data_IF_065306882889
#
_entry.id   IF_065306882889
#
_cell.length_a   1.000
_cell.length_b   1.000
_cell.length_c   1.000
_cell.angle_alpha   90.00
_cell.angle_beta   90.00
_cell.angle_gamma   90.00
#
_symmetry.space_group_name_H-M   'P 1'
#
loop_
_entity.id
_entity.type
_entity.pdbx_description
1 polymer ?
#
# COMPACT_ATOMS: atom_id res chain seq x y z
N UNK A 1 25.03 16.40 -45.30
CA UNK A 1 25.13 17.07 -43.96
C UNK A 1 23.82 17.55 -42.85
N UNK A 2 23.35 18.09 -43.91
CA UNK A 2 21.87 18.89 -43.40
C UNK A 2 21.30 17.87 -42.64
N UNK A 3 21.00 16.33 -44.08
CA UNK A 3 20.02 15.87 -43.79
C UNK A 3 19.81 14.54 -42.82
N UNK A 4 21.23 14.47 -42.73
CA UNK A 4 21.46 13.65 -41.29
C UNK A 4 21.10 14.08 -39.97
N UNK A 5 21.36 15.13 -40.07
CA UNK A 5 21.10 16.44 -38.72
C UNK A 5 19.65 16.21 -38.69
N UNK A 6 18.75 16.30 -39.65
CA UNK A 6 17.01 16.24 -39.45
C UNK A 6 16.38 14.79 -38.98
N UNK A 7 17.53 13.85 -39.86
CA UNK A 7 17.04 12.46 -39.34
C UNK A 7 17.19 12.31 -38.01
N UNK A 8 18.21 12.84 -37.53
CA UNK A 8 18.64 12.30 -36.02
C UNK A 8 17.79 13.10 -35.11
N UNK A 9 17.53 14.18 -35.14
CA UNK A 9 16.37 15.18 -34.81
C UNK A 9 15.30 14.17 -34.96
N UNK A 10 14.78 13.95 -35.47
CA UNK A 10 13.25 12.92 -35.33
C UNK A 10 13.45 11.77 -34.53
N UNK A 11 14.08 11.38 -34.94
CA UNK A 11 14.68 9.94 -34.25
C UNK A 11 14.66 10.09 -32.17
N UNK A 12 15.04 11.28 -32.24
CA UNK A 12 15.52 11.68 -30.80
C UNK A 12 14.12 12.29 -30.51
N UNK A 13 13.28 12.64 -31.13
CA UNK A 13 11.91 12.93 -30.79
C UNK A 13 10.94 12.38 -30.15
N UNK A 14 11.32 11.23 -31.53
CA UNK A 14 10.00 9.85 -31.25
C UNK A 14 10.62 9.17 -29.52
N UNK A 15 12.26 9.05 -29.68
CA UNK A 15 12.43 8.07 -28.79
C UNK A 15 12.06 9.25 -27.03
N UNK A 16 12.07 10.26 -27.14
CA UNK A 16 11.66 11.68 -26.11
C UNK A 16 10.05 11.41 -26.01
N UNK A 17 9.39 10.86 -27.02
CA UNK A 17 8.11 10.85 -26.66
C UNK A 17 7.30 9.79 -26.05
N UNK A 18 8.49 8.78 -26.75
CA UNK A 18 7.72 7.28 -26.23
C UNK A 18 8.39 6.86 -24.66
N UNK A 19 9.46 7.69 -24.29
CA UNK A 19 9.86 7.90 -22.85
C UNK A 19 9.05 8.43 -22.04
N UNK A 20 8.34 9.53 -22.30
CA UNK A 20 7.29 10.72 -21.60
C UNK A 20 5.96 9.88 -21.60
N UNK A 21 5.59 9.17 -22.14
CA UNK A 21 4.39 7.82 -22.69
C UNK A 21 4.66 7.12 -21.34
N UNK A 22 5.67 6.41 -21.49
CA UNK A 22 6.19 5.11 -20.24
C UNK A 22 6.41 5.77 -19.05
N UNK A 23 6.76 6.99 -18.87
CA UNK A 23 6.84 7.93 -17.53
C UNK A 23 5.82 8.28 -17.17
N UNK A 24 4.71 8.79 -18.27
CA UNK A 24 3.42 9.33 -18.07
C UNK A 24 2.69 7.57 -17.50
N UNK A 25 2.82 6.39 -17.68
CA UNK A 25 1.87 5.19 -17.75
C UNK A 25 3.42 4.70 -16.30
N UNK A 26 4.11 4.94 -15.75
CA UNK A 26 4.72 5.18 -14.73
C UNK A 26 4.61 5.87 -13.12
N UNK A 27 4.08 7.03 -13.69
CA UNK A 27 3.73 8.30 -12.65
C UNK A 27 2.00 7.67 -12.46
N UNK A 28 0.83 7.35 -13.52
CA UNK A 28 -0.02 6.73 -12.75
C UNK A 28 0.02 6.63 -11.57
N UNK A 29 -0.78 6.58 -10.52
CA UNK A 29 -0.50 6.10 -8.93
C UNK A 29 -0.56 4.60 -9.33
N UNK A 30 0.81 4.15 -8.80
CA UNK A 30 0.24 2.43 -9.09
C UNK A 30 -0.81 2.49 -8.35
N UNK A 31 -2.13 1.40 -9.01
CA UNK A 31 -2.83 0.82 -7.95
C UNK A 31 -2.20 -0.08 -7.36
N UNK A 32 -1.48 -0.19 -6.01
CA UNK A 32 -0.15 -0.67 -5.40
C UNK A 32 -0.75 -1.83 -5.44
N UNK A 33 -0.25 -2.81 -6.58
CA UNK A 33 -0.40 -4.31 -6.38
C UNK A 33 -0.12 -5.02 -5.65
N UNK A 34 -1.14 -5.00 -4.32
CA UNK A 34 -0.50 -5.85 -3.37
C UNK A 34 -0.40 -7.19 -3.35
N UNK A 35 0.29 -7.77 -2.46
CA UNK A 35 0.73 -9.65 -2.61
C UNK A 35 -0.81 -9.79 -2.53
N UNK A 36 -2.03 -9.53 -1.58
CA UNK A 36 -3.23 -10.24 -1.22
C UNK A 36 -4.10 -10.29 -3.02
N UNK A 37 -3.84 -8.95 -3.62
CA UNK A 37 -4.20 -8.99 -5.40
C UNK A 37 -4.32 -9.82 -6.08
N UNK A 38 -2.27 -9.48 -6.30
CA UNK A 38 -1.91 -10.23 -7.06
C UNK A 38 -0.90 -11.34 -7.02
N UNK A 39 -0.93 -12.44 -5.81
CA UNK A 39 0.52 -13.06 -5.34
C UNK A 39 1.35 -12.67 -6.18
N UNK A 40 1.85 -11.56 -6.27
CA UNK A 40 3.06 -11.55 -6.89
C UNK A 40 3.80 -10.57 -5.69
N UNK A 41 5.09 -10.60 -5.43
CA UNK A 41 5.53 -9.32 -4.31
C UNK A 41 5.66 -7.86 -5.30
N UNK A 42 5.59 -6.94 -4.89
CA UNK A 42 5.82 -5.63 -5.66
C UNK A 42 7.09 -5.55 -5.66
N UNK A 43 8.10 -5.64 -4.69
CA UNK A 43 9.45 -5.55 -4.58
C UNK A 43 10.54 -6.47 -5.83
N UNK A 44 10.43 -7.48 -5.70
CA UNK A 44 11.09 -8.52 -6.58
C UNK A 44 10.08 -9.46 -7.42
N UNK A 45 9.10 -9.11 -7.56
CA UNK A 45 8.25 -9.75 -8.73
C UNK A 45 8.29 -11.70 -8.32
N UNK A 46 8.83 -11.73 -7.11
CA UNK A 46 8.56 -13.11 -6.77
C UNK A 46 6.97 -13.65 -6.16
N UNK A 47 6.72 -14.74 -7.21
CA UNK A 47 5.57 -15.37 -6.24
C UNK A 47 5.24 -16.41 -5.57
N UNK A 48 6.15 -16.77 -5.06
CA UNK A 48 6.09 -17.67 -4.05
C UNK A 48 5.98 -16.70 -2.71
N UNK A 49 4.55 -16.80 -1.88
CA UNK A 49 4.25 -15.97 -0.93
C UNK A 49 3.52 -16.67 -0.19
N UNK A 50 3.78 -16.45 1.15
CA UNK A 50 3.02 -17.43 2.20
C UNK A 50 2.16 -16.21 2.91
N UNK A 51 0.69 -17.00 3.72
CA UNK A 51 -0.24 -16.08 3.70
C UNK A 51 -0.59 -16.79 5.40
N UNK A 52 -0.32 -15.58 5.72
CA UNK A 52 -0.55 -15.84 7.10
C UNK A 52 -2.20 -15.59 7.84
N UNK A 53 -3.17 -16.21 7.81
CA UNK A 53 -4.10 -15.93 8.00
C UNK A 53 -4.80 -15.33 9.06
N UNK A 54 -3.57 -15.76 10.16
CA UNK A 54 -4.12 -14.93 11.62
C UNK A 54 -2.68 -14.78 11.70
N UNK A 55 -2.81 -13.60 12.57
CA UNK A 55 -1.91 -13.21 13.25
C UNK A 55 -1.84 -13.42 14.95
N UNK A 56 -1.07 -13.92 15.81
CA UNK A 56 -1.59 -13.62 16.79
C UNK A 56 -0.52 -13.55 18.18
N UNK A 57 -0.60 -12.94 19.20
CA UNK A 57 0.11 -12.02 20.09
C UNK A 57 0.23 -13.16 21.06
N UNK A 58 1.06 -13.10 22.06
CA UNK A 58 0.81 -14.12 23.84
C UNK A 58 0.65 -12.77 24.77
N UNK A 59 -0.56 -12.70 25.39
CA UNK A 59 -0.67 -12.07 26.64
C UNK A 59 -0.92 -12.82 28.09
N UNK A 60 -1.04 -12.05 28.94
CA UNK A 60 -1.75 -12.91 29.87
C UNK A 60 -2.72 -13.42 30.37
N UNK A 61 -3.56 -13.50 29.51
CA UNK A 61 -5.19 -14.00 29.11
C UNK A 61 -4.66 -15.35 28.18
N UNK A 62 -3.43 -15.69 27.26
CA UNK A 62 -3.40 -16.11 26.22
C UNK A 62 -3.72 -16.00 24.88
N UNK A 63 -3.50 -16.56 23.73
CA UNK A 63 -3.31 -16.14 22.80
C UNK A 63 -4.30 -15.28 22.10
N UNK A 64 -3.94 -13.96 21.57
CA UNK A 64 -5.30 -13.12 21.10
C UNK A 64 -4.33 -12.58 19.53
N UNK A 65 -5.99 -12.54 18.87
CA UNK A 65 -5.57 -11.98 17.19
C UNK A 65 -4.61 -10.38 17.69
N UNK A 66 -3.83 -10.07 16.48
CA UNK A 66 -3.43 -8.97 16.73
C UNK A 66 -4.43 -8.06 15.65
N UNK A 67 -4.69 -6.96 16.17
CA UNK A 67 -5.76 -6.26 15.51
C UNK A 67 -5.43 -4.94 15.70
N UNK A 68 -5.95 -4.11 14.85
CA UNK A 68 -5.56 -2.66 14.80
C UNK A 68 -6.09 -1.35 16.06
N UNK A 69 -7.24 -1.88 16.70
CA UNK A 69 -7.92 -1.60 17.95
C UNK A 69 -8.18 -2.72 18.77
N UNK A 70 -7.61 -2.12 20.34
CA UNK A 70 -8.15 -3.42 21.49
C UNK A 70 -8.09 -2.38 22.45
N UNK A 71 -9.33 -2.48 23.09
CA UNK A 71 -9.87 -2.00 24.71
C UNK A 71 -9.96 -3.13 25.80
N UNK A 72 -9.08 -2.89 26.76
CA UNK A 72 -9.15 -3.61 27.95
C UNK A 72 -9.54 -2.82 28.66
N UNK A 73 -10.47 -3.72 29.50
CA UNK A 73 -10.95 -3.20 30.94
C UNK A 73 -10.45 -4.10 32.36
N UNK A 74 -10.46 -2.88 32.81
CA UNK A 74 -9.73 -3.23 34.73
C UNK A 74 -10.15 -4.59 35.29
N UNK A 75 -11.36 -5.33 34.88
CA UNK A 75 -11.36 -6.07 35.70
C UNK A 75 -11.98 -7.19 34.92
N UNK A 76 -12.41 -6.98 33.55
CA UNK A 76 -12.31 -8.36 32.87
C UNK A 76 -11.82 -8.57 31.35
N UNK A 77 -10.64 -8.05 31.35
CA UNK A 77 -9.61 -8.23 30.65
C UNK A 77 -10.19 -7.42 28.85
N UNK A 78 -9.65 -8.12 27.70
CA UNK A 78 -9.85 -7.61 26.95
C UNK A 78 -11.50 -7.42 26.12
N UNK A 79 -11.77 -6.18 26.12
CA UNK A 79 -13.24 -5.91 25.93
C UNK A 79 -13.73 -5.94 24.83
N UNK A 80 -12.62 -5.30 23.68
CA UNK A 80 -13.19 -5.11 22.34
C UNK A 80 -11.98 -5.14 21.25
N UNK A 81 -11.94 -5.71 19.94
CA UNK A 81 -11.07 -6.07 19.59
C UNK A 81 -11.53 -5.76 17.99
N UNK A 82 -11.30 -4.67 17.09
CA UNK A 82 -11.21 -4.55 16.00
C UNK A 82 -10.68 -4.51 14.99
N UNK A 83 -10.61 -4.90 13.87
CA UNK A 83 -9.43 -4.62 12.51
C UNK A 83 -8.74 -5.82 12.89
N UNK A 84 -8.76 -7.36 12.75
CA UNK A 84 -7.98 -8.52 13.20
C UNK A 84 -7.10 -7.93 11.30
N UNK A 85 -5.53 -8.74 11.84
CA UNK A 85 -4.62 -8.58 10.80
C UNK A 85 -4.66 -9.99 10.18
N UNK A 86 -4.38 -9.81 9.16
CA UNK A 86 -3.50 -10.97 8.45
C UNK A 86 -1.88 -10.32 7.21
N UNK A 87 -1.42 -11.28 6.99
CA UNK A 87 -0.21 -10.72 6.77
C UNK A 87 0.45 -11.59 5.19
N UNK A 88 1.18 -11.10 4.41
CA UNK A 88 1.74 -11.66 3.67
C UNK A 88 2.63 -11.77 3.28
N UNK A 89 3.81 -12.70 3.16
CA UNK A 89 5.16 -12.71 2.97
C UNK A 89 5.69 -13.17 1.72
N UNK A 90 6.85 -12.55 0.92
CA UNK A 90 7.46 -13.18 0.03
C UNK A 90 8.72 -14.05 0.11
N UNK A 91 9.00 -14.88 -0.22
CA UNK A 91 9.82 -16.08 0.21
C UNK A 91 11.04 -15.77 -0.29
N UNK A 92 11.21 -14.93 -1.38
CA UNK A 92 12.38 -14.71 -2.01
C UNK A 92 13.45 -13.55 -1.11
N UNK A 93 12.30 -12.30 -0.94
CA UNK A 93 12.81 -11.28 -0.62
C UNK A 93 12.97 -10.72 0.58
N UNK A 94 11.86 -11.64 1.43
CA UNK A 94 11.58 -11.61 3.15
C UNK A 94 10.38 -10.08 3.23
N UNK A 95 9.95 -9.46 2.06
CA UNK A 95 8.81 -8.19 2.34
C UNK A 95 7.67 -8.80 2.64
N UNK A 96 7.41 -7.94 3.79
CA UNK A 96 5.89 -8.15 4.22
C UNK A 96 4.85 -7.25 4.11
N UNK A 97 3.58 -7.42 3.67
CA UNK A 97 2.35 -6.71 3.50
C UNK A 97 1.55 -6.99 4.39
N UNK A 98 0.82 -6.36 5.02
CA UNK A 98 -0.20 -6.22 6.26
C UNK A 98 -1.60 -5.96 6.03
N UNK A 99 -2.76 -6.64 6.27
CA UNK A 99 -3.97 -6.05 6.13
C UNK A 99 -4.93 -6.45 7.30
N UNK A 100 -5.61 -5.23 7.06
CA UNK A 100 -6.55 -5.87 7.99
C UNK A 100 -8.03 -6.34 7.31
N UNK A 101 -8.50 -7.66 7.93
CA UNK A 101 -9.03 -8.42 7.48
C UNK A 101 -10.95 -8.02 7.36
N UNK A 102 -11.35 -6.82 7.77
CA UNK A 102 -12.54 -6.40 8.41
C UNK A 102 -12.06 -4.93 9.26
N UNK A 103 -12.92 -3.90 8.35
CA UNK A 103 -12.65 -2.47 9.42
C UNK A 103 -13.80 -1.97 10.08
N UNK A 104 -14.66 -3.10 10.07
CA UNK A 104 -16.58 -3.09 10.52
C UNK A 104 -16.88 -2.65 11.96
N UNK A 105 -15.67 -3.28 12.74
CA UNK A 105 -15.93 -3.27 14.33
C UNK A 105 -14.81 -2.19 15.07
N UNK A 106 -14.22 -1.61 13.53
CA UNK A 106 -12.85 -0.02 13.90
C UNK A 106 -13.68 0.87 14.12
N UNK A 107 -13.93 1.60 15.50
CA UNK A 107 -14.33 2.56 15.57
C UNK A 107 -13.57 3.95 15.78
N UNK A 108 -13.43 5.11 15.25
CA UNK A 108 -12.86 6.48 15.59
C UNK A 108 -12.70 6.42 17.24
N UNK A 109 -12.21 6.97 18.29
CA UNK A 109 -12.32 7.19 19.43
C UNK A 109 -11.08 8.64 19.77
N UNK A 110 -10.82 9.20 18.40
CA UNK A 110 -10.30 10.48 18.81
C UNK A 110 -9.16 10.62 19.50
N UNK A 111 -8.51 9.56 19.74
CA UNK A 111 -7.41 9.67 20.32
C UNK A 111 -5.95 8.76 19.53
N UNK A 112 -6.28 7.24 19.91
CA UNK A 112 -5.48 6.02 18.49
C UNK A 112 -6.10 6.01 17.66
N UNK A 113 -7.48 5.93 17.15
CA UNK A 113 -7.63 5.93 15.62
C UNK A 113 -8.85 7.07 15.46
N UNK A 114 -7.88 8.21 14.43
CA UNK A 114 -8.37 9.08 13.76
C UNK A 114 -8.82 9.09 12.16
N UNK A 115 -10.28 9.36 12.12
CA UNK A 115 -10.69 9.03 10.64
C UNK A 115 -9.88 9.99 10.01
N UNK A 116 -9.31 10.62 8.84
CA UNK A 116 -8.87 11.33 8.35
C UNK A 116 -9.37 11.53 6.74
N UNK A 117 -10.20 12.37 6.86
CA UNK A 117 -11.10 12.56 5.28
C UNK A 117 -9.77 13.44 4.09
N UNK A 118 -9.60 12.65 3.19
CA UNK A 118 -8.73 14.01 2.18
C UNK A 118 -9.51 14.56 1.95
N UNK A 119 -9.63 16.02 2.30
CA UNK A 119 -9.83 17.43 1.36
C UNK A 119 -9.25 17.58 0.27
N UNK A 120 -9.87 16.92 -0.97
CA UNK A 120 -9.82 17.25 -2.31
C UNK A 120 -8.63 18.73 -2.16
N UNK A 121 -7.66 18.92 -2.50
CA UNK A 121 -6.91 20.32 -2.79
C UNK A 121 -7.36 20.50 -4.31
N UNK A 122 -8.14 21.64 -4.24
CA UNK A 122 -8.20 22.25 -5.84
C UNK A 122 -6.45 22.02 -6.35
N UNK A 123 -6.43 21.22 -7.33
CA UNK A 123 -5.21 21.77 -8.07
C UNK A 123 -4.91 23.08 -8.30
N UNK A 124 -4.22 23.60 -7.53
CA UNK A 124 -4.15 25.64 -8.43
C UNK A 124 -2.83 25.30 -9.70
N UNK A 125 -3.80 25.80 -10.73
CA UNK A 125 -3.33 25.04 -11.88
C UNK A 125 -2.23 26.52 -12.61
N UNK A 126 -1.97 27.81 -11.63
CA UNK A 126 -0.98 28.63 -11.63
C UNK A 126 0.34 28.52 -11.28
N UNK A 127 1.27 27.68 -12.26
CA UNK A 127 2.84 27.39 -12.03
C UNK A 127 3.44 28.03 -11.62
N UNK A 128 3.44 29.62 -11.88
CA UNK A 128 4.08 30.81 -11.24
C UNK A 128 3.82 31.92 -10.45
N UNK A 129 3.88 32.61 -9.38
CA UNK A 129 3.94 33.86 -9.11
C UNK A 129 5.41 34.17 -8.36
#
# INVERSE_FOLDING_TARGET
MADDTARRIEALETAVSMLREELARAREPPRFRSMHQTQECPVCGGRRILHFRKLQEMTHGGMVDLSLQKEFSAWWGLKHSGGALEAYACRNCRFIEWHAISLDDVKPDGNDVVEIESVERPIDPTPYR
#
